data_IF_132159498727
#
_entry.id   IF_132159498727
#
_cell.length_a   1.000
_cell.length_b   1.000
_cell.length_c   1.000
_cell.angle_alpha   90.00
_cell.angle_beta   90.00
_cell.angle_gamma   90.00
#
_symmetry.space_group_name_H-M   'P 1'
#
loop_
_entity.id
_entity.type
_entity.pdbx_description
1 polymer ?
#
# COMPACT_ATOMS: atom_id res chain seq x y z
N UNK A 1 -26.80 -19.67 13.87
CA UNK A 1 -26.04 -18.58 13.30
C UNK A 1 -24.34 -19.39 14.26
N UNK A 2 -23.30 -18.98 13.38
CA UNK A 2 -22.12 -19.49 14.18
C UNK A 2 -21.63 -18.21 14.90
N UNK A 3 -21.03 -19.27 15.99
CA UNK A 3 -20.69 -18.57 17.68
C UNK A 3 -19.36 -17.61 17.41
N UNK A 4 -19.59 -15.88 17.71
CA UNK A 4 -18.24 -15.63 18.26
C UNK A 4 -16.73 -16.58 18.51
N UNK A 5 -15.87 -17.02 17.90
CA UNK A 5 -14.57 -17.76 18.16
C UNK A 5 -13.78 -17.33 19.02
N UNK A 6 -12.83 -18.20 19.60
CA UNK A 6 -12.11 -17.53 20.50
C UNK A 6 -10.82 -16.73 19.98
N UNK A 7 -9.79 -15.66 20.13
CA UNK A 7 -9.40 -15.02 19.21
C UNK A 7 -7.77 -16.11 18.79
N UNK A 8 -7.65 -16.95 19.53
CA UNK A 8 -6.29 -18.23 19.27
C UNK A 8 -6.65 -18.91 17.50
N UNK A 9 -8.21 -19.07 17.74
CA UNK A 9 -8.59 -19.57 16.54
C UNK A 9 -8.62 -19.08 15.55
N UNK A 10 -9.26 -17.83 15.63
CA UNK A 10 -9.55 -17.10 14.67
C UNK A 10 -8.31 -16.36 13.95
N UNK A 11 -7.21 -16.04 14.41
CA UNK A 11 -5.75 -16.01 14.27
C UNK A 11 -5.78 -17.51 13.09
N UNK A 12 -5.44 -18.72 13.81
CA UNK A 12 -5.51 -19.98 13.21
C UNK A 12 -5.89 -19.87 11.88
N UNK A 13 -7.39 -19.42 11.74
CA UNK A 13 -8.32 -19.59 10.52
C UNK A 13 -7.49 -18.47 9.38
N UNK A 14 -7.29 -17.04 10.43
CA UNK A 14 -7.18 -16.01 9.33
C UNK A 14 -5.71 -17.33 8.40
N UNK A 15 -4.95 -16.86 9.39
CA UNK A 15 -3.32 -17.71 8.86
C UNK A 15 -3.91 -18.33 7.37
N UNK A 16 -4.39 -19.36 8.18
CA UNK A 16 -4.75 -20.34 7.24
C UNK A 16 -5.15 -20.13 5.56
N UNK A 17 -5.65 -19.34 5.72
CA UNK A 17 -6.61 -18.34 4.64
C UNK A 17 -6.07 -17.46 3.91
N UNK A 18 -4.69 -16.72 4.49
CA UNK A 18 -3.97 -15.83 4.47
C UNK A 18 -4.64 -14.30 4.13
N UNK A 19 -5.39 -14.27 5.16
CA UNK A 19 -6.33 -12.95 5.44
C UNK A 19 -7.30 -12.86 4.74
N UNK A 20 -7.89 -13.58 3.69
CA UNK A 20 -8.80 -13.98 3.05
C UNK A 20 -10.04 -13.74 3.98
N UNK A 21 -10.64 -13.03 4.28
CA UNK A 21 -12.04 -12.46 5.41
C UNK A 21 -13.22 -13.64 4.79
N UNK A 22 -13.58 -13.38 3.25
CA UNK A 22 -14.46 -14.08 2.68
C UNK A 22 -14.40 -15.98 3.48
N UNK A 23 -13.00 -16.33 3.48
CA UNK A 23 -13.02 -17.57 3.50
C UNK A 23 -12.78 -17.95 4.97
N UNK A 24 -12.17 -16.88 6.17
CA UNK A 24 -12.72 -16.92 7.18
C UNK A 24 -14.08 -16.84 7.25
N UNK A 25 -14.83 -15.93 7.36
CA UNK A 25 -16.42 -16.21 7.32
C UNK A 25 -17.28 -17.75 6.88
N UNK A 26 -16.86 -18.09 5.69
CA UNK A 26 -17.05 -19.29 5.38
C UNK A 26 -16.60 -20.76 6.19
N UNK A 27 -15.37 -20.52 6.76
CA UNK A 27 -15.24 -21.82 8.02
C UNK A 27 -15.55 -21.56 9.35
N UNK A 28 -16.37 -20.31 9.99
CA UNK A 28 -16.88 -20.12 10.86
C UNK A 28 -17.96 -20.10 10.65
N UNK A 29 -18.84 -20.54 9.19
CA UNK A 29 -20.78 -20.39 9.06
C UNK A 29 -20.82 -19.11 9.27
N UNK A 30 -20.48 -17.83 9.04
CA UNK A 30 -21.28 -16.67 9.19
C UNK A 30 -21.02 -16.21 8.15
N UNK A 31 -21.67 -14.47 8.02
CA UNK A 31 -21.39 -13.73 7.00
C UNK A 31 -20.02 -12.95 7.14
N UNK A 32 -19.76 -12.34 5.90
CA UNK A 32 -17.81 -11.49 6.26
C UNK A 32 -18.43 -10.13 7.20
N UNK A 33 -19.93 -9.46 6.91
CA UNK A 33 -20.20 -8.71 7.78
C UNK A 33 -19.71 -8.87 9.21
N UNK A 34 -20.19 -10.36 9.96
CA UNK A 34 -20.52 -10.64 11.00
C UNK A 34 -18.58 -10.45 11.37
N UNK A 35 -17.79 -11.01 10.72
CA UNK A 35 -16.47 -10.95 10.98
C UNK A 35 -15.57 -9.49 10.91
N UNK A 36 -16.01 -8.48 10.28
CA UNK A 36 -16.30 -7.43 10.36
C UNK A 36 -16.97 -6.48 11.68
N UNK A 37 -17.75 -6.64 12.55
CA UNK A 37 -18.53 -6.67 13.32
C UNK A 37 -17.62 -7.41 14.51
N UNK A 38 -16.90 -8.33 14.57
CA UNK A 38 -15.76 -8.74 15.47
C UNK A 38 -15.01 -7.72 15.43
N UNK A 39 -14.42 -7.54 14.55
CA UNK A 39 -12.95 -6.50 14.62
C UNK A 39 -13.37 -5.18 14.79
N UNK A 40 -14.74 -4.84 14.86
CA UNK A 40 -15.62 -3.50 14.85
C UNK A 40 -15.76 -3.24 16.57
N UNK A 41 -15.93 -4.32 17.36
CA UNK A 41 -16.32 -4.73 18.35
C UNK A 41 -15.37 -4.81 19.70
N UNK A 42 -13.94 -5.98 18.99
CA UNK A 42 -13.42 -6.53 20.02
C UNK A 42 -11.59 -6.02 19.13
N UNK A 43 -10.90 -5.18 19.84
CA UNK A 43 -9.44 -4.44 19.21
C UNK A 43 -8.49 -5.73 18.69
N UNK A 44 -8.68 -6.92 19.61
CA UNK A 44 -7.28 -8.42 19.10
C UNK A 44 -8.23 -8.98 17.78
N UNK A 45 -9.45 -9.15 17.25
CA UNK A 45 -9.69 -9.77 16.49
C UNK A 45 -8.99 -8.02 15.08
N UNK A 46 -9.62 -6.75 15.58
CA UNK A 46 -8.99 -6.24 14.18
C UNK A 46 -7.72 -6.05 14.47
N UNK A 47 -6.45 -6.40 15.13
CA UNK A 47 -5.51 -6.27 15.33
C UNK A 47 -4.62 -7.51 14.34
N UNK A 48 -5.39 -9.05 14.90
CA UNK A 48 -5.31 -9.70 13.78
C UNK A 48 -5.11 -9.71 12.16
N UNK A 49 -6.19 -9.62 11.93
CA UNK A 49 -6.93 -8.88 10.47
C UNK A 49 -5.66 -7.88 10.33
N UNK A 50 -4.60 -6.98 10.80
CA UNK A 50 -3.89 -5.94 10.38
C UNK A 50 -2.37 -7.10 10.17
N UNK A 51 -2.10 -7.89 11.04
CA UNK A 51 -0.95 -8.03 11.55
C UNK A 51 -0.78 -9.49 10.41
N UNK A 52 -2.02 -10.54 10.28
CA UNK A 52 -2.10 -10.98 8.91
C UNK A 52 -2.21 -10.36 7.37
N UNK A 53 -2.57 -9.11 7.32
CA UNK A 53 -2.23 -8.14 6.17
C UNK A 53 -0.89 -8.31 5.76
N UNK A 54 -0.64 -7.34 6.97
CA UNK A 54 1.09 -7.04 7.06
C UNK A 54 1.57 -7.83 6.52
N UNK A 55 1.69 -9.62 6.93
CA UNK A 55 2.46 -10.60 6.42
C UNK A 55 2.67 -10.68 4.93
N UNK A 56 0.85 -10.62 4.48
CA UNK A 56 0.74 -10.65 2.95
C UNK A 56 1.12 -9.61 1.94
N UNK A 57 1.68 -8.40 2.58
CA UNK A 57 2.14 -7.53 2.18
C UNK A 57 3.60 -7.61 1.74
N UNK A 58 3.97 -8.31 2.89
CA UNK A 58 5.63 -8.47 3.10
C UNK A 58 5.84 -9.95 2.08
N UNK A 59 5.02 -10.84 1.94
CA UNK A 59 5.30 -12.06 0.90
C UNK A 59 5.17 -11.49 -0.46
N UNK A 60 4.13 -10.10 -0.44
CA UNK A 60 3.85 -9.61 -2.18
C UNK A 60 5.36 -8.97 -2.22
N UNK A 61 6.26 -8.36 -1.22
CA UNK A 61 7.63 -7.35 -1.24
C UNK A 61 8.46 -8.40 -1.77
N UNK A 62 8.90 -9.48 -1.38
CA UNK A 62 9.70 -10.46 -1.71
C UNK A 62 9.46 -11.16 -3.17
N UNK A 63 8.22 -10.85 -3.33
CA UNK A 63 7.28 -11.71 -4.75
C UNK A 63 8.09 -10.36 -5.56
N UNK A 64 7.76 -9.22 -5.35
CA UNK A 64 8.10 -7.70 -6.03
C UNK A 64 10.18 -7.41 -6.57
N UNK A 65 10.45 -8.08 -5.29
CA UNK A 65 12.02 -7.73 -5.38
C UNK A 65 12.15 -9.03 -6.49
N UNK A 66 11.86 -10.31 -6.55
CA UNK A 66 12.34 -11.14 -7.36
C UNK A 66 11.66 -10.51 -9.09
N UNK A 67 10.89 -9.76 -8.89
CA UNK A 67 10.16 -9.35 -10.56
C UNK A 67 11.07 -7.73 -11.09
N UNK A 68 11.45 -7.34 -9.83
CA UNK A 68 12.41 -6.17 -10.06
C UNK A 68 13.79 -6.50 -10.24
N UNK A 69 14.02 -7.92 -9.83
CA UNK A 69 15.57 -8.14 -10.29
C UNK A 69 16.03 -8.95 -11.37
N UNK A 70 14.38 -9.47 -11.91
CA UNK A 70 14.31 -10.85 -13.21
C UNK A 70 15.28 -11.82 -12.74
N UNK A 71 15.52 -12.89 -13.79
CA UNK A 71 15.99 -14.15 -13.67
C UNK A 71 17.31 -13.90 -14.61
N UNK A 72 18.83 -13.55 -14.29
CA UNK A 72 19.71 -13.26 -15.18
C UNK A 72 20.07 -14.38 -15.96
N UNK A 73 20.53 -14.69 -17.40
CA UNK A 73 21.29 -15.67 -17.93
C UNK A 73 22.81 -15.48 -17.56
N UNK A 74 23.52 -16.50 -17.17
CA UNK A 74 24.87 -16.43 -17.18
C UNK A 74 25.42 -17.35 -17.80
N UNK A 75 27.11 -17.18 -18.66
CA UNK A 75 27.33 -18.08 -19.46
C UNK A 75 27.82 -19.12 -18.29
N UNK A 76 29.09 -20.07 -18.86
CA UNK A 76 29.98 -21.03 -17.83
C UNK A 76 30.43 -20.56 -16.45
N UNK A 77 31.29 -19.10 -16.93
CA UNK A 77 31.75 -18.59 -16.33
C UNK A 77 31.29 -17.52 -15.30
N UNK A 78 30.10 -17.70 -15.49
CA UNK A 78 28.78 -16.64 -14.72
C UNK A 78 28.61 -15.73 -14.89
N UNK A 79 29.17 -14.85 -16.08
CA UNK A 79 29.24 -13.94 -16.81
C UNK A 79 27.55 -13.50 -17.36
N UNK A 80 27.46 -12.02 -17.10
CA UNK A 80 25.84 -11.94 -17.70
C UNK A 80 26.27 -11.56 -19.29
N UNK A 81 24.97 -13.20 -19.66
CA UNK A 81 25.23 -12.75 -21.21
C UNK A 81 23.73 -12.50 -21.81
N UNK A 82 22.36 -12.18 -20.34
CA UNK A 82 21.40 -11.79 -21.04
C UNK A 82 20.10 -12.08 -19.96
N UNK A 83 19.04 -12.67 -20.38
CA UNK A 83 17.84 -12.56 -19.29
C UNK A 83 17.06 -13.37 -19.94
N UNK A 84 17.20 -14.64 -18.91
CA UNK A 84 16.01 -15.49 -19.18
C UNK A 84 14.11 -14.95 -18.99
N UNK A 85 14.71 -13.80 -17.42
CA UNK A 85 13.15 -13.08 -17.16
C UNK A 85 13.75 -11.86 -16.93
N UNK A 86 13.40 -11.01 -17.87
CA UNK A 86 13.45 -9.43 -17.76
C UNK A 86 13.13 -9.11 -16.49
N UNK A 87 13.81 -8.15 -15.86
CA UNK A 87 13.42 -7.25 -14.49
C UNK A 87 12.00 -6.58 -15.05
N UNK A 88 11.31 -6.35 -13.71
CA UNK A 88 10.02 -5.50 -14.92
C UNK A 88 10.78 -4.12 -14.10
N UNK A 89 10.43 -3.51 -15.17
CA UNK A 89 10.46 -1.90 -14.77
C UNK A 89 9.77 -1.18 -13.83
N UNK A 90 8.91 -1.17 -14.14
CA UNK A 90 7.92 -0.77 -13.49
C UNK A 90 7.56 -1.07 -11.59
N UNK A 91 8.08 -2.29 -11.33
CA UNK A 91 8.37 -3.08 -10.02
C UNK A 91 10.30 -2.02 -9.49
N UNK A 92 10.67 -2.02 -10.21
CA UNK A 92 12.32 -1.18 -10.02
C UNK A 92 11.97 0.35 -9.75
N UNK A 93 10.88 0.90 -10.63
CA UNK A 93 11.12 2.10 -10.65
C UNK A 93 9.80 2.08 -8.88
N UNK A 94 8.96 1.30 -8.92
CA UNK A 94 8.61 1.34 -7.57
C UNK A 94 9.12 1.35 -6.45
N UNK A 95 9.92 0.03 -6.56
CA UNK A 95 10.95 -0.18 -5.38
C UNK A 95 11.59 1.74 -5.03
N UNK A 96 12.37 1.93 -5.88
CA UNK A 96 13.20 2.75 -5.82
C UNK A 96 12.20 4.14 -5.32
N UNK A 97 11.19 4.12 -6.10
CA UNK A 97 10.83 5.39 -4.79
C UNK A 97 10.07 5.29 -3.85
N UNK A 98 9.90 3.97 -3.48
CA UNK A 98 9.14 3.86 -2.28
C UNK A 98 10.49 3.70 -0.89
N UNK A 99 11.99 3.06 -1.65
CA UNK A 99 12.97 2.30 -0.41
C UNK A 99 13.95 3.69 -0.66
N UNK A 100 14.14 4.29 -1.60
CA UNK A 100 15.25 5.18 -2.37
C UNK A 100 14.99 6.47 -1.88
N UNK A 101 13.92 6.60 -0.85
CA UNK A 101 13.74 8.66 -1.35
C UNK A 101 14.38 9.25 -0.43
N UNK A 102 15.29 8.89 0.88
CA UNK A 102 16.22 9.10 1.13
C UNK A 102 17.55 9.06 0.53
N UNK A 103 17.26 8.37 -0.63
CA UNK A 103 18.59 8.82 -1.10
C UNK A 103 18.46 9.67 -2.52
N UNK A 104 17.52 10.55 -2.85
CA UNK A 104 16.60 10.80 -4.01
C UNK A 104 15.82 10.57 -4.95
N UNK A 105 15.62 9.36 -4.82
CA UNK A 105 14.67 8.70 -5.48
C UNK A 105 13.38 9.12 -5.27
N UNK A 106 12.40 8.90 -5.91
CA UNK A 106 11.07 9.48 -6.21
C UNK A 106 10.25 10.56 -6.82
N UNK A 107 9.27 10.78 -6.84
CA UNK A 107 8.84 12.13 -7.79
C UNK A 107 8.86 13.41 -6.04
N UNK A 108 9.92 14.35 -6.99
CA UNK A 108 9.72 15.73 -6.02
C UNK A 108 8.43 16.01 -6.11
N UNK A 109 7.79 16.10 -5.14
CA UNK A 109 6.51 16.88 -5.07
C UNK A 109 7.69 17.83 -4.72
N UNK A 110 7.75 19.39 -5.65
CA UNK A 110 7.87 20.46 -5.53
C UNK A 110 6.82 20.89 -4.16
N UNK A 111 7.24 20.54 -3.05
CA UNK A 111 6.66 21.08 -2.01
C UNK A 111 6.49 22.28 -1.70
N UNK A 112 7.99 22.92 -2.51
CA UNK A 112 8.28 24.56 -2.17
C UNK A 112 8.92 24.81 -3.44
N UNK A 113 8.31 24.55 -4.58
CA UNK A 113 8.74 25.64 -5.48
C UNK A 113 8.16 27.48 -5.04
N UNK A 114 9.31 27.81 -5.10
CA UNK A 114 9.26 29.43 -4.24
C UNK A 114 8.07 30.42 -5.27
N UNK A 115 6.95 29.63 -4.78
CA UNK A 115 5.48 30.79 -4.66
C UNK A 115 5.42 31.67 -3.67
N UNK A 116 6.20 33.16 -4.39
CA UNK A 116 5.97 34.25 -3.18
C UNK A 116 4.36 34.08 -2.77
N UNK A 117 4.51 33.40 -1.23
CA UNK A 117 3.08 33.90 -0.44
C UNK A 117 2.93 35.15 -0.28
N UNK A 118 3.54 36.12 -0.91
CA UNK A 118 2.97 37.38 -0.68
C UNK A 118 2.79 38.06 -2.03
N UNK A 119 2.43 37.35 -2.69
CA UNK A 119 1.31 38.09 -4.82
C UNK A 119 -0.18 38.14 -4.08
N UNK A 120 -0.21 39.33 -3.69
CA UNK A 120 -1.58 39.82 -3.28
C UNK A 120 -2.47 40.04 -4.33
N UNK A 121 -3.40 38.52 -4.38
CA UNK A 121 -3.49 37.91 -5.30
C UNK A 121 -5.55 38.72 -5.29
N UNK A 122 -4.94 39.95 -6.19
CA UNK A 122 -6.09 40.62 -6.80
C UNK A 122 -6.90 41.71 -6.18
N UNK A 123 -7.60 42.39 -6.93
CA UNK A 123 -8.41 43.57 -6.41
C UNK A 123 -9.43 43.10 -6.02
N UNK A 124 -9.51 43.20 -4.41
CA UNK A 124 -10.91 42.73 -3.88
C UNK A 124 -12.26 43.68 -4.71
N UNK A 125 -13.30 42.26 -5.44
CA UNK A 125 -14.43 42.97 -6.08
C UNK A 125 -15.13 44.23 -5.20
N UNK A 126 -14.81 44.50 -4.13
CA UNK A 126 -15.40 45.68 -3.38
C UNK A 126 -14.89 46.76 -3.76
N UNK A 127 -13.55 46.74 -3.92
CA UNK A 127 -12.92 47.63 -4.13
C UNK A 127 -12.70 48.01 -5.78
N UNK A 128 -12.84 47.69 -6.60
CA UNK A 128 -12.88 47.23 -8.23
C UNK A 128 -14.80 48.50 -8.22
N UNK A 129 -15.77 47.35 -7.88
CA UNK A 129 -17.30 48.31 -7.66
C UNK A 129 -17.26 49.63 -7.52
N UNK A 130 -16.50 49.86 -5.95
CA UNK A 130 -16.66 51.30 -5.47
C UNK A 130 -15.66 52.76 -6.72
N UNK A 131 -14.54 51.62 -7.27
CA UNK A 131 -14.08 52.77 -8.64
C UNK A 131 -14.79 53.04 -9.96
N UNK A 132 -15.39 51.71 -10.55
CA UNK A 132 -16.29 51.79 -11.18
C UNK A 132 -17.92 52.38 -10.94
N UNK A 133 -18.68 52.61 -10.16
CA UNK A 133 -19.89 52.99 -9.84
C UNK A 133 -19.69 54.61 -9.42
N UNK A 134 -18.45 55.52 -9.57
CA UNK A 134 -18.84 56.62 -9.48
C UNK A 134 -19.54 57.51 -10.84
#
# INVERSE_FOLDING_TARGET
>A
MGKKPDISKFREVLHKTGGNLSKVAAVFNVTRKTVYDWARTDCQFKDAITDERGSLVDECLVSARVLALGIPEKDENGNFIGWRERPDGYMIRYLLSTLGRKEGFGDREDEDADIPKDIDHGISIDSWIKDKLK
#
